data_IF_494467665984
#
_entry.id   IF_494467665984
#
_cell.length_a   1.000
_cell.length_b   1.000
_cell.length_c   1.000
_cell.angle_alpha   90.00
_cell.angle_beta   90.00
_cell.angle_gamma   90.00
#
_symmetry.space_group_name_H-M   'P 1'
#
loop_
_entity.id
_entity.type
_entity.pdbx_description
1 polymer ?
#
# COMPACT_ATOMS: atom_id res chain seq x y z
N UNK A 1 18.58 4.82 -12.16
CA UNK A 1 18.00 5.54 -11.27
C UNK A 1 16.92 5.19 -10.24
N UNK A 2 17.55 5.78 -8.90
CA UNK A 2 16.87 5.33 -7.79
C UNK A 2 14.92 5.24 -8.14
N UNK A 3 14.79 4.24 -7.62
CA UNK A 3 13.36 4.57 -7.51
C UNK A 3 12.53 5.72 -6.17
N UNK A 4 11.95 6.55 -7.04
CA UNK A 4 11.62 7.69 -5.50
C UNK A 4 10.55 6.74 -4.87
N UNK A 5 10.79 7.13 -3.79
CA UNK A 5 9.95 6.35 -2.16
C UNK A 5 8.43 7.14 -2.31
N UNK A 6 8.01 6.06 -2.26
CA UNK A 6 6.54 6.19 -1.63
C UNK A 6 6.09 5.94 -0.32
N UNK A 7 5.60 6.86 0.42
CA UNK A 7 4.97 6.99 1.84
C UNK A 7 3.76 7.06 2.01
N UNK A 8 2.93 5.85 1.94
CA UNK A 8 1.61 5.83 2.30
C UNK A 8 1.34 5.47 3.81
N UNK A 9 0.27 6.44 3.72
CA UNK A 9 -0.77 6.07 5.31
C UNK A 9 -1.82 5.11 5.21
N UNK A 10 -1.76 3.99 5.57
CA UNK A 10 -3.13 3.13 6.14
C UNK A 10 -4.04 3.90 7.35
N UNK A 11 -5.11 4.72 6.96
CA UNK A 11 -5.49 5.19 8.21
C UNK A 11 -6.94 3.86 8.92
N UNK A 12 -6.79 2.83 8.32
CA UNK A 12 -7.82 2.22 8.81
C UNK A 12 -8.58 2.33 8.99
N UNK A 13 -9.86 1.74 10.17
CA UNK A 13 -11.07 2.21 10.14
C UNK A 13 -10.63 3.61 11.60
N UNK A 14 -10.67 4.81 10.81
CA UNK A 14 -9.88 5.17 11.84
C UNK A 14 -10.67 7.03 11.17
N UNK A 15 -11.11 8.06 12.11
CA UNK A 15 -11.87 10.04 11.37
C UNK A 15 -12.74 9.22 11.42
N UNK A 16 -13.80 10.04 11.51
CA UNK A 16 -14.90 10.84 11.03
C UNK A 16 -14.41 11.95 10.12
N UNK A 17 -15.39 12.26 9.05
CA UNK A 17 -15.29 13.08 8.03
C UNK A 17 -14.51 14.34 8.61
N UNK A 18 -14.90 15.04 9.71
CA UNK A 18 -14.76 16.41 10.43
C UNK A 18 -12.80 15.92 11.26
N UNK A 19 -13.03 15.14 12.09
CA UNK A 19 -11.42 14.51 12.11
C UNK A 19 -10.35 14.68 11.41
N UNK A 20 -11.00 13.69 10.34
CA UNK A 20 -10.29 13.94 8.92
C UNK A 20 -9.76 15.22 8.41
N UNK A 21 -10.46 16.13 7.80
CA UNK A 21 -10.08 17.03 7.62
C UNK A 21 -8.87 18.07 8.95
N UNK A 22 -9.46 17.73 10.25
CA UNK A 22 -8.33 18.15 11.12
C UNK A 22 -7.11 17.27 10.64
N UNK A 23 -7.20 16.27 11.11
CA UNK A 23 -5.59 15.50 10.66
C UNK A 23 -4.96 16.33 9.43
N UNK A 24 -5.48 16.11 8.20
CA UNK A 24 -4.74 16.34 7.03
C UNK A 24 -3.98 18.17 7.07
N UNK A 25 -5.06 18.95 7.52
CA UNK A 25 -4.49 20.66 8.17
C UNK A 25 -3.05 20.06 9.17
N UNK A 26 -3.16 19.46 10.11
CA UNK A 26 -2.50 19.14 10.60
C UNK A 26 -1.07 18.52 10.32
N UNK A 27 -0.93 17.73 9.15
CA UNK A 27 -0.34 17.09 8.03
C UNK A 27 0.45 17.69 7.09
N UNK A 28 -0.37 18.18 6.43
CA UNK A 28 -0.30 19.52 5.15
C UNK A 28 1.55 19.59 4.88
N UNK A 29 1.94 20.82 6.15
CA UNK A 29 2.88 21.27 6.94
C UNK A 29 4.32 20.60 6.36
N UNK A 30 3.95 19.65 7.32
CA UNK A 30 4.74 18.08 7.69
C UNK A 30 5.30 17.22 6.98
N UNK A 31 4.31 17.24 5.84
CA UNK A 31 4.59 16.20 4.44
C UNK A 31 5.04 16.62 3.47
N UNK A 32 4.82 18.23 2.99
CA UNK A 32 5.22 18.94 1.92
C UNK A 32 6.87 18.53 0.89
N UNK A 33 6.97 17.40 0.85
CA UNK A 33 8.18 16.83 0.49
C UNK A 33 8.20 16.20 -1.01
N UNK A 34 8.43 17.08 -1.62
CA UNK A 34 8.29 16.76 -3.45
C UNK A 34 9.08 15.43 -3.64
N UNK A 35 10.58 15.34 -3.10
CA UNK A 35 11.27 13.81 -3.32
C UNK A 35 10.46 12.21 -2.72
N UNK A 36 9.53 12.71 -2.51
CA UNK A 36 8.83 11.51 -2.00
C UNK A 36 7.63 11.70 -2.17
N UNK A 37 6.52 10.57 -2.99
CA UNK A 37 5.48 10.51 -2.75
C UNK A 37 4.34 10.03 -1.85
N UNK A 38 3.66 10.90 -1.56
CA UNK A 38 3.22 11.12 -0.07
C UNK A 38 1.29 10.76 -0.65
N UNK A 39 0.35 9.74 -0.20
CA UNK A 39 -0.21 9.12 -0.14
C UNK A 39 -0.99 9.14 0.84
N UNK A 40 -2.15 9.74 1.48
CA UNK A 40 -3.26 9.27 2.55
C UNK A 40 -4.02 8.48 1.65
N UNK A 41 -4.41 7.33 2.34
CA UNK A 41 -5.14 6.07 2.44
C UNK A 41 -6.48 6.19 2.91
N UNK A 42 -7.67 6.28 3.12
CA UNK A 42 -8.54 6.79 4.20
C UNK A 42 -9.83 5.95 3.76
N UNK A 43 -10.68 5.79 5.03
CA UNK A 43 -12.03 5.21 4.94
C UNK A 43 -12.62 5.99 3.59
N UNK A 44 -13.61 5.26 2.96
CA UNK A 44 -14.76 5.68 2.05
C UNK A 44 -15.26 6.81 2.42
N UNK A 45 -16.04 7.15 3.68
CA UNK A 45 -16.46 8.35 3.72
C UNK A 45 -15.82 9.63 4.00
N UNK A 46 -14.31 9.18 4.22
CA UNK A 46 -13.15 10.60 4.63
C UNK A 46 -13.05 10.89 3.21
N UNK A 47 -12.97 10.18 1.98
CA UNK A 47 -12.42 10.30 0.63
C UNK A 47 -12.75 11.91 -0.35
N UNK A 48 -14.03 12.11 0.49
CA UNK A 48 -14.22 13.43 -0.54
C UNK A 48 -14.09 14.48 0.39
N UNK A 49 -14.33 14.56 1.56
CA UNK A 49 -13.20 16.14 2.07
C UNK A 49 -11.56 15.70 2.55
N UNK A 50 -11.03 14.46 2.58
CA UNK A 50 -10.06 14.67 2.40
C UNK A 50 -9.44 15.33 0.70
N UNK A 51 -9.70 14.81 -0.16
CA UNK A 51 -9.50 14.84 -1.56
C UNK A 51 -9.56 16.52 -1.50
N UNK A 52 -10.60 16.99 -1.70
CA UNK A 52 -10.65 18.93 -1.18
C UNK A 52 -9.61 19.30 -0.56
N UNK A 53 -9.22 18.74 0.94
CA UNK A 53 -8.73 19.27 1.91
C UNK A 53 -7.49 19.25 1.47
N UNK A 54 -6.78 18.17 0.60
CA UNK A 54 -5.65 18.20 0.08
C UNK A 54 -5.04 18.95 -0.98
N UNK A 55 -6.06 19.69 -2.02
CA UNK A 55 -5.75 20.75 -2.67
C UNK A 55 -4.58 21.61 -3.11
N UNK A 56 -4.14 21.12 -4.15
CA UNK A 56 -2.82 22.30 -4.33
C UNK A 56 -1.52 21.78 -3.01
N UNK A 57 -1.41 20.49 -3.05
CA UNK A 57 -0.29 20.05 -2.06
C UNK A 57 0.39 18.81 -3.07
N UNK A 58 0.93 18.44 -2.52
CA UNK A 58 1.80 17.35 -2.90
C UNK A 58 1.10 15.93 -2.60
N UNK A 59 0.02 15.75 -1.88
CA UNK A 59 -0.82 14.91 -0.88
C UNK A 59 -1.39 14.36 -2.33
N UNK A 60 -1.47 12.77 -1.95
CA UNK A 60 -2.57 12.23 -2.90
C UNK A 60 -3.10 11.27 -2.44
N UNK A 61 -4.56 11.00 -3.01
CA UNK A 61 -5.74 10.68 -1.89
C UNK A 61 -5.57 8.74 -1.90
N UNK A 62 -5.96 7.93 -1.60
CA UNK A 62 -6.12 7.03 -1.20
C UNK A 62 -7.34 6.44 -1.03
N UNK A 63 -8.06 4.71 -1.49
CA UNK A 63 -9.14 4.21 -1.55
C UNK A 63 -8.01 2.80 0.12
N UNK A 64 -8.83 2.40 0.87
CA UNK A 64 -8.85 1.57 1.48
C UNK A 64 -9.03 0.08 1.05
N UNK A 65 -9.97 0.06 0.01
CA UNK A 65 -10.26 -0.99 -0.65
C UNK A 65 -11.52 -0.42 -2.25
N UNK A 66 -11.62 -1.16 -3.07
CA UNK A 66 -13.00 -1.01 -3.73
C UNK A 66 -13.11 -2.41 -4.46
N UNK A 67 -14.65 -2.52 -5.12
CA UNK A 67 -14.96 -3.61 -5.92
C UNK A 67 -14.49 -3.77 -6.90
N UNK A 68 -15.15 -4.95 -7.72
CA UNK A 68 -14.19 -5.07 -9.35
C UNK A 68 -15.28 -5.24 -9.81
N UNK A 69 -16.63 -4.65 -9.47
CA UNK A 69 -17.87 -4.35 -10.43
C UNK A 69 -17.91 -3.02 -11.34
N UNK A 70 -18.31 -2.70 -12.03
CA UNK A 70 -18.48 -1.16 -12.75
C UNK A 70 -19.92 -0.75 -11.37
N UNK A 71 -21.11 -1.46 -11.95
CA UNK A 71 -21.78 -1.30 -10.84
C UNK A 71 -23.25 -2.27 -10.36
N UNK A 72 -24.29 -2.13 -9.68
CA UNK A 72 -24.88 -3.25 -9.84
C UNK A 72 -25.30 -3.36 -8.42
N UNK A 73 -25.93 -4.26 -8.66
CA UNK A 73 -26.60 -4.50 -6.79
C UNK A 73 -25.11 -5.60 -6.10
N UNK A 74 -24.92 -4.77 -5.41
CA UNK A 74 -23.51 -4.95 -4.42
C UNK A 74 -23.25 -3.97 -3.36
N UNK A 75 -24.75 -4.17 -2.55
CA UNK A 75 -25.47 -3.16 -1.53
C UNK A 75 -23.95 -2.80 -0.58
N UNK A 76 -23.55 -1.72 -0.54
CA UNK A 76 -22.28 -1.39 0.62
C UNK A 76 -20.63 -1.10 -0.22
N UNK A 77 -20.86 -1.98 -1.75
CA UNK A 77 -19.31 -1.69 -1.92
C UNK A 77 -19.25 -0.10 -2.61
N UNK A 78 -18.14 0.28 -2.97
CA UNK A 78 -17.68 1.33 -3.71
C UNK A 78 -16.62 0.90 -4.94
N UNK A 79 -17.07 1.49 -6.23
CA UNK A 79 -16.53 1.20 -7.63
C UNK A 79 -15.74 1.86 -7.91
N UNK A 80 -15.12 1.32 -8.79
CA UNK A 80 -13.58 2.20 -9.42
C UNK A 80 -14.02 3.55 -9.67
N UNK A 81 -15.09 3.39 -10.75
CA UNK A 81 -15.41 5.19 -10.76
C UNK A 81 -15.83 6.17 -9.96
N UNK A 82 -16.31 5.70 -8.89
CA UNK A 82 -16.70 6.69 -7.47
C UNK A 82 -15.78 6.60 -7.15
N UNK A 83 -14.50 6.38 -7.08
CA UNK A 83 -12.93 6.42 -6.48
C UNK A 83 -12.11 7.27 -7.41
N UNK A 84 -12.40 7.40 -8.87
CA UNK A 84 -11.83 8.26 -9.82
C UNK A 84 -12.59 9.60 -9.84
N UNK A 85 -14.26 9.92 -10.15
CA UNK A 85 -14.81 10.95 -9.74
C UNK A 85 -14.58 11.21 -8.64
N UNK A 86 -14.15 10.83 -7.44
CA UNK A 86 -13.99 11.10 -6.00
C UNK A 86 -12.55 11.80 -5.84
N UNK A 87 -11.46 12.06 -6.89
CA UNK A 87 -10.21 12.03 -6.98
C UNK A 87 -9.15 11.07 -6.66
N UNK A 88 -9.38 10.16 -6.58
CA UNK A 88 -8.59 8.78 -5.65
C UNK A 88 -7.63 8.26 -6.68
N UNK A 89 -6.45 8.32 -6.23
CA UNK A 89 -5.06 7.84 -7.52
C UNK A 89 -4.70 7.14 -7.06
N UNK A 90 -4.73 6.08 -5.69
CA UNK A 90 -4.64 5.22 -5.36
C UNK A 90 -5.57 3.94 -4.63
N UNK A 91 -5.22 3.16 -4.68
CA UNK A 91 -6.34 1.89 -3.80
C UNK A 91 -4.99 0.92 -2.90
N UNK A 92 -5.41 0.47 -1.73
CA UNK A 92 -5.24 -0.95 -1.05
C UNK A 92 -5.60 -1.78 -1.32
N UNK A 93 -5.24 -2.62 -2.11
CA UNK A 93 -6.41 -4.04 -2.25
C UNK A 93 -5.56 -5.28 -1.69
N UNK A 94 -6.16 -5.98 -1.37
CA UNK A 94 -5.24 -7.18 -0.23
C UNK A 94 -4.99 -6.95 0.93
N UNK A 95 -5.31 -6.50 1.68
CA UNK A 95 -4.51 -6.04 3.13
C UNK A 95 -4.66 -7.23 3.93
N UNK A 96 -3.81 -7.59 4.64
CA UNK A 96 -4.11 -9.06 5.62
C UNK A 96 -5.34 -8.38 6.59
N UNK A 97 -6.02 -7.59 6.99
CA UNK A 97 -7.03 -7.46 7.64
C UNK A 97 -8.59 -7.94 6.70
N UNK A 98 -8.39 -7.42 5.32
CA UNK A 98 -9.75 -7.94 4.34
C UNK A 98 -9.78 -9.47 4.48
N UNK A 99 -8.11 -9.93 4.02
CA UNK A 99 -7.66 -11.32 4.40
C UNK A 99 -8.42 -12.37 4.92
N UNK A 100 -8.46 -11.73 6.41
CA UNK A 100 -9.17 -12.18 7.31
C UNK A 100 -9.85 -12.16 8.24
N UNK A 101 -10.92 -11.07 7.60
CA UNK A 101 -12.04 -10.68 8.32
C UNK A 101 -12.86 -10.32 7.87
N UNK A 102 -12.65 -10.17 6.15
CA UNK A 102 -13.40 -9.84 4.92
C UNK A 102 -13.57 -10.66 3.99
N UNK A 103 -12.72 -12.15 4.21
CA UNK A 103 -12.72 -12.76 3.12
C UNK A 103 -12.68 -12.79 1.51
N UNK A 104 -11.49 -11.74 1.68
CA UNK A 104 -10.55 -11.19 0.42
C UNK A 104 -9.83 -12.39 -0.23
N UNK A 105 -9.53 -12.80 -1.06
CA UNK A 105 -8.51 -14.12 -1.70
C UNK A 105 -7.70 -13.25 -2.82
N UNK A 106 -6.51 -14.21 -2.84
CA UNK A 106 -5.93 -13.90 -4.20
C UNK A 106 -6.66 -13.80 -5.65
N UNK A 107 -7.67 -14.34 -5.84
CA UNK A 107 -8.63 -14.62 -7.04
C UNK A 107 -9.16 -13.12 -6.85
N UNK A 108 -10.02 -12.33 -5.57
CA UNK A 108 -10.83 -11.56 -5.99
C UNK A 108 -10.08 -10.15 -5.78
N UNK A 109 -8.52 -9.79 -5.10
CA UNK A 109 -7.71 -9.23 -5.10
C UNK A 109 -6.99 -8.98 -6.79
N UNK A 110 -6.86 -10.28 -7.39
CA UNK A 110 -6.32 -10.08 -8.96
C UNK A 110 -7.77 -9.07 -9.79
N UNK A 111 -8.85 -9.60 -9.37
CA UNK A 111 -10.05 -9.26 -9.88
C UNK A 111 -10.05 -7.19 -10.14
N UNK A 112 -9.82 -7.18 -8.53
CA UNK A 112 -9.45 -5.65 -8.08
C UNK A 112 -8.22 -5.00 -8.91
N UNK A 113 -7.11 -5.86 -8.82
CA UNK A 113 -6.00 -4.90 -9.50
C UNK A 113 -6.44 -4.62 -11.03
N UNK A 114 -6.85 -5.80 -11.71
CA UNK A 114 -7.50 -5.52 -13.19
C UNK A 114 -7.89 -4.35 -13.46
N UNK A 115 -9.28 -4.13 -12.26
CA UNK A 115 -10.37 -3.01 -12.55
C UNK A 115 -9.33 -1.70 -12.18
N UNK A 116 -8.23 -1.85 -11.53
CA UNK A 116 -7.42 -0.27 -10.55
C UNK A 116 -6.64 0.21 -11.86
N UNK A 117 -6.30 -0.87 -12.84
CA UNK A 117 -5.23 -0.68 -14.02
C UNK A 117 -6.70 0.08 -15.63
N UNK A 118 -7.91 -0.60 -15.55
CA UNK A 118 -8.61 -0.35 -16.46
C UNK A 118 -9.16 1.25 -16.35
N UNK A 119 -9.30 1.51 -14.67
CA UNK A 119 -9.54 3.11 -14.68
C UNK A 119 -8.38 4.37 -14.10
N UNK A 120 -7.52 4.05 -14.39
CA UNK A 120 -6.30 4.74 -14.22
C UNK A 120 -5.87 4.90 -12.69
N UNK A 121 -6.27 3.86 -11.77
CA UNK A 121 -6.12 4.02 -10.18
C UNK A 121 -4.77 3.16 -10.10
N UNK A 122 -3.68 3.43 -9.53
CA UNK A 122 -2.30 3.24 -8.90
C UNK A 122 -2.97 1.85 -7.95
N UNK A 123 -2.64 0.33 -8.29
CA UNK A 123 -2.98 -0.37 -6.69
C UNK A 123 -1.90 -0.54 -5.89
N UNK A 124 -2.05 -0.67 -5.03
CA UNK A 124 -1.07 -1.41 -3.94
C UNK A 124 -1.64 -2.39 -3.18
N UNK A 125 -0.83 -3.10 -3.95
CA UNK A 125 -1.20 -4.76 -3.62
C UNK A 125 -0.42 -5.09 -2.19
N UNK A 126 -0.89 -5.25 -0.90
CA UNK A 126 -0.57 -6.56 -0.04
C UNK A 126 -0.23 -7.90 -0.43
N UNK A 127 0.78 -8.13 0.09
CA UNK A 127 0.81 -9.44 0.32
C UNK A 127 1.73 -9.90 1.71
N UNK A 128 1.78 -11.03 2.02
CA UNK A 128 2.88 -11.44 3.31
C UNK A 128 1.69 -12.37 4.22
N UNK A 129 3.58 -13.01 5.10
CA UNK A 129 3.01 -14.88 5.26
C UNK A 129 2.26 -14.19 6.85
N UNK A 130 1.82 -15.08 7.35
CA UNK A 130 1.45 -15.35 8.79
C UNK A 130 2.53 -15.77 9.65
N UNK A 131 2.24 -15.70 10.79
CA UNK A 131 3.50 -16.35 11.86
C UNK A 131 3.65 -17.63 11.56
N UNK A 132 2.59 -18.73 11.59
CA UNK A 132 2.94 -20.22 11.51
C UNK A 132 3.36 -20.38 10.02
N UNK A 133 3.42 -19.84 9.04
CA UNK A 133 3.99 -19.78 7.66
C UNK A 133 5.49 -19.48 7.47
N UNK A 134 5.82 -18.35 8.21
CA UNK A 134 7.18 -18.28 9.14
C UNK A 134 7.70 -19.35 9.80
N UNK A 135 7.34 -19.80 10.60
CA UNK A 135 7.72 -20.81 11.56
C UNK A 135 8.06 -21.91 10.94
N UNK A 136 7.07 -22.32 9.88
CA UNK A 136 7.24 -23.77 8.68
C UNK A 136 8.31 -23.43 7.51
N UNK A 137 8.86 -22.72 7.60
CA UNK A 137 9.66 -21.67 6.25
C UNK A 137 9.14 -21.77 4.67
N UNK A 138 7.98 -21.30 5.07
CA UNK A 138 6.93 -21.65 3.57
C UNK A 138 6.76 -20.20 3.55
N UNK A 139 7.60 -18.94 4.46
CA UNK A 139 7.50 -17.74 3.75
C UNK A 139 6.98 -16.86 2.36
N UNK A 140 8.32 -17.20 1.76
CA UNK A 140 8.42 -17.12 0.01
C UNK A 140 7.81 -17.62 -0.88
N UNK A 141 7.00 -19.06 -0.29
CA UNK A 141 6.07 -19.77 -1.05
C UNK A 141 5.17 -19.23 -1.40
N UNK A 142 4.07 -18.84 -0.14
CA UNK A 142 3.04 -18.28 -0.19
C UNK A 142 3.11 -16.81 -0.26
N UNK A 143 4.01 -15.74 -0.03
CA UNK A 143 3.88 -14.25 -0.96
C UNK A 143 4.37 -14.63 -2.42
N UNK A 144 4.74 -15.58 -2.80
CA UNK A 144 4.97 -15.91 -4.27
C UNK A 144 3.86 -16.18 -5.14
N UNK A 145 3.01 -16.89 -4.48
CA UNK A 145 1.61 -16.78 -4.75
C UNK A 145 0.82 -15.90 -4.73
N UNK A 146 0.93 -15.10 -3.55
CA UNK A 146 -0.07 -13.70 -3.67
C UNK A 146 0.23 -12.81 -4.81
N UNK A 147 1.62 -12.80 -5.58
CA UNK A 147 2.05 -12.07 -6.06
C UNK A 147 1.93 -12.29 -7.39
N UNK A 148 1.72 -14.15 -7.72
CA UNK A 148 1.63 -14.67 -9.14
C UNK A 148 0.23 -14.06 -9.54
N UNK A 149 -0.77 -14.57 -8.37
CA UNK A 149 -2.47 -14.33 -8.49
C UNK A 149 -2.73 -13.17 -8.69
N UNK A 150 -2.21 -12.46 -7.55
CA UNK A 150 -2.49 -11.04 -7.82
C UNK A 150 -2.26 -10.25 -9.12
N UNK A 151 -1.36 -10.87 -9.75
CA UNK A 151 -0.55 -10.00 -10.96
C UNK A 151 -0.73 -11.27 -12.12
N UNK A 152 -2.03 -11.44 -12.01
CA UNK A 152 -2.66 -12.76 -13.06
C UNK A 152 -3.48 -11.53 -13.98
N UNK A 153 -2.76 -11.81 -15.65
CA UNK A 153 -3.21 -10.87 -16.76
C UNK A 153 -3.14 -9.31 -16.59
N UNK A 154 -2.25 -9.07 -15.47
CA UNK A 154 -1.88 -7.61 -15.65
C UNK A 154 -0.06 -7.54 -16.64
N UNK A 155 -0.47 -6.86 -17.28
CA UNK A 155 0.67 -6.49 -18.00
C UNK A 155 2.05 -5.79 -17.41
N UNK A 156 3.22 -6.23 -18.28
CA UNK A 156 4.57 -5.32 -17.63
C UNK A 156 4.42 -4.30 -17.71
N UNK A 157 3.88 -3.15 -19.03
CA UNK A 157 3.76 -1.80 -18.61
C UNK A 157 3.05 -1.57 -17.45
N UNK A 158 1.81 -1.77 -16.69
CA UNK A 158 0.95 -1.86 -15.87
C UNK A 158 1.73 -2.20 -14.62
N UNK A 159 2.24 -3.36 -14.56
CA UNK A 159 3.21 -3.57 -13.56
C UNK A 159 4.68 -3.16 -12.84
N UNK A 160 4.60 -2.10 -13.59
CA UNK A 160 6.12 -1.43 -13.46
C UNK A 160 5.11 -0.13 -13.00
N UNK A 161 3.94 0.35 -12.77
CA UNK A 161 3.27 1.40 -12.16
C UNK A 161 2.57 0.64 -10.94
N UNK A 162 2.41 -0.50 -10.59
CA UNK A 162 1.67 -0.80 -9.73
C UNK A 162 3.17 -1.01 -7.99
N UNK A 163 2.26 -0.79 -7.41
CA UNK A 163 2.86 -0.92 -5.56
C UNK A 163 2.69 -1.84 -5.09
N UNK A 164 3.63 -2.78 -4.23
CA UNK A 164 3.38 -3.88 -3.24
C UNK A 164 3.54 -3.78 -2.12
N UNK A 165 2.86 -3.66 -1.21
CA UNK A 165 2.75 -3.69 0.13
C UNK A 165 3.68 -4.63 1.01
N UNK A 166 4.67 -5.20 1.51
CA UNK A 166 4.95 -6.16 2.16
C UNK A 166 4.43 -6.31 3.70
N UNK A 167 3.22 -6.76 4.21
CA UNK A 167 3.50 -7.14 5.56
C UNK A 167 3.54 -8.21 6.13
N UNK A 168 4.83 -8.25 6.80
CA UNK A 168 4.67 -9.25 7.71
C UNK A 168 3.43 -9.78 8.78
N UNK A 169 2.82 -10.23 8.82
CA UNK A 169 1.25 -10.23 9.19
C UNK A 169 2.03 -10.83 10.73
N UNK A 170 2.14 -11.59 10.99
CA UNK A 170 3.12 -12.55 12.51
C UNK A 170 3.70 -11.24 13.27
N UNK A 171 4.50 -10.30 13.03
CA UNK A 171 4.43 -9.17 13.84
C UNK A 171 3.59 -8.13 13.91
N UNK A 172 2.22 -8.26 13.37
CA UNK A 172 1.81 -7.27 13.29
C UNK A 172 0.62 -7.08 14.75
N UNK A 173 0.85 -6.83 15.86
CA UNK A 173 -0.04 -6.63 16.88
C UNK A 173 1.23 -7.46 17.92
N UNK A 174 2.03 -8.21 17.81
CA UNK A 174 2.71 -9.05 18.79
C UNK A 174 3.75 -8.41 19.21
N UNK A 175 4.23 -6.81 18.57
CA UNK A 175 5.42 -6.48 19.32
C UNK A 175 6.97 -7.11 18.96
N UNK A 176 6.61 -8.07 17.74
CA UNK A 176 7.96 -8.41 17.55
C UNK A 176 7.92 -8.16 16.20
N UNK A 177 8.81 -7.02 15.53
CA UNK A 177 9.09 -6.66 14.39
C UNK A 177 9.60 -7.27 13.57
N UNK A 178 9.88 -7.30 12.56
CA UNK A 178 11.13 -7.83 11.84
C UNK A 178 12.37 -6.74 11.60
N UNK A 179 13.17 -7.90 11.63
CA UNK A 179 14.72 -6.95 11.53
C UNK A 179 14.51 -6.63 9.99
N UNK A 180 15.31 -5.37 10.25
CA UNK A 180 15.58 -4.71 8.74
C UNK A 180 15.90 -5.40 7.35
N UNK A 181 16.86 -6.48 7.64
CA UNK A 181 17.68 -7.38 7.10
C UNK A 181 16.65 -8.76 6.89
N UNK A 182 15.45 -8.57 7.48
CA UNK A 182 14.46 -9.74 7.01
C UNK A 182 13.51 -9.36 6.25
N UNK A 183 12.84 -7.66 7.14
CA UNK A 183 12.65 -7.29 5.43
C UNK A 183 12.61 -7.09 3.85
N UNK A 184 14.25 -6.57 4.07
CA UNK A 184 14.58 -6.60 2.68
C UNK A 184 15.12 -7.85 1.79
N UNK A 185 15.21 -9.10 3.08
CA UNK A 185 15.39 -9.88 1.95
C UNK A 185 14.05 -10.53 2.11
N UNK A 186 12.52 -10.35 2.37
CA UNK A 186 11.44 -10.92 1.84
C UNK A 186 11.23 -9.64 0.48
N UNK A 187 11.67 -8.07 0.89
CA UNK A 187 10.90 -7.64 -0.32
C UNK A 187 12.14 -7.54 -1.70
N UNK A 188 13.09 -8.08 -1.51
CA UNK A 188 14.26 -8.69 -2.66
C UNK A 188 13.21 -9.58 -3.10
N UNK A 189 13.53 -10.69 -2.35
CA UNK A 189 12.43 -12.08 -3.15
C UNK A 189 11.01 -11.45 -4.33
N UNK A 190 10.73 -10.58 -3.00
CA UNK A 190 8.91 -9.98 -3.98
C UNK A 190 9.30 -9.69 -5.56
N UNK A 191 10.70 -8.79 -5.78
CA UNK A 191 10.94 -7.99 -6.95
C UNK A 191 11.97 -9.58 -7.84
N UNK A 192 12.52 -10.24 -7.10
CA UNK A 192 12.79 -11.46 -8.25
C UNK A 192 11.82 -12.12 -8.40
N UNK A 193 10.60 -12.15 -8.01
CA UNK A 193 9.20 -13.09 -8.15
C UNK A 193 8.94 -12.74 -9.29
N UNK A 194 9.09 -11.17 -9.40
CA UNK A 194 8.51 -9.73 -10.43
C UNK A 194 9.12 -9.89 -11.77
N UNK A 195 10.73 -10.08 -11.48
CA UNK A 195 11.51 -10.51 -12.47
C UNK A 195 11.74 -11.94 -12.98
N UNK A 196 10.91 -12.97 -12.46
CA UNK A 196 10.78 -13.99 -13.00
C UNK A 196 9.19 -14.37 -13.64
N UNK A 197 8.71 -13.39 -13.34
CA UNK A 197 6.87 -13.59 -14.35
C UNK A 197 6.85 -12.37 -15.50
N UNK A 198 7.87 -11.23 -15.65
CA UNK A 198 7.88 -10.51 -16.12
C UNK A 198 8.73 -10.31 -16.68
N UNK A 199 10.22 -9.21 -16.62
CA UNK A 199 11.25 -9.37 -17.13
C UNK A 199 12.19 -8.13 -15.92
N UNK A 200 13.62 -8.21 -16.08
CA UNK A 200 14.07 -7.09 -15.19
C UNK A 200 13.92 -5.38 -14.99
N UNK A 201 13.46 -5.32 -16.08
CA UNK A 201 13.28 -4.09 -16.11
C UNK A 201 11.97 -3.96 -15.52
N UNK A 202 10.55 -4.60 -15.58
CA UNK A 202 9.36 -4.35 -15.10
C UNK A 202 9.68 -4.56 -13.00
N UNK A 203 10.64 -5.46 -12.68
CA UNK A 203 11.11 -5.35 -11.50
C UNK A 203 11.80 -4.53 -10.43
N UNK A 204 12.96 -3.71 -11.89
CA UNK A 204 13.44 -2.52 -11.22
C UNK A 204 12.48 -1.37 -11.24
N UNK A 205 11.58 -1.29 -12.03
CA UNK A 205 10.94 -0.02 -11.79
C UNK A 205 9.55 0.01 -11.14
N UNK A 206 8.78 -1.53 -10.61
CA UNK A 206 7.80 -1.70 -9.48
C UNK A 206 8.73 -1.08 -7.64
N UNK A 207 7.56 -0.75 -7.39
CA UNK A 207 8.06 0.15 -5.83
C UNK A 207 7.29 -0.70 -4.86
N UNK A 208 8.35 -0.87 -3.84
CA UNK A 208 8.07 -2.46 -3.18
C UNK A 208 8.26 -1.49 -1.78
N UNK A 209 6.82 -1.16 -1.01
CA UNK A 209 6.74 -0.98 -0.08
C UNK A 209 7.12 -1.77 1.87
N UNK A 210 7.73 -1.50 2.89
CA UNK A 210 7.73 -2.34 4.26
C UNK A 210 5.97 -1.86 4.74
N UNK A 211 4.90 -2.90 4.99
CA UNK A 211 4.04 -2.60 5.74
C UNK A 211 4.08 -2.91 7.10
N UNK A 212 4.90 -3.34 7.36
CA UNK A 212 4.76 -3.49 9.21
C UNK A 212 5.31 -2.76 9.57
N UNK A 213 5.83 -2.88 10.99
CA UNK A 213 5.89 -1.28 11.85
C UNK A 213 7.43 -0.28 11.84
N UNK A 214 6.54 0.59 10.95
CA UNK A 214 6.73 1.94 10.31
C UNK A 214 7.18 2.91 11.12
N UNK A 215 8.14 3.95 11.59
CA UNK A 215 8.17 4.92 13.24
C UNK A 215 9.09 5.63 12.29
N UNK A 216 9.23 6.63 12.79
CA UNK A 216 10.03 7.49 13.18
C UNK A 216 11.63 7.23 13.39
N UNK A 217 11.51 6.38 14.54
CA UNK A 217 13.05 5.69 14.51
C UNK A 217 13.52 4.84 13.50
N UNK A 218 13.00 4.20 12.82
CA UNK A 218 13.15 3.11 12.21
C UNK A 218 13.34 3.32 10.13
N UNK A 219 12.63 4.37 9.96
CA UNK A 219 12.35 4.78 8.32
C UNK A 219 13.28 4.75 7.72
N UNK A 220 14.08 5.85 8.95
CA UNK A 220 15.66 5.43 7.49
C UNK A 220 16.35 5.07 7.24
N UNK A 221 16.77 3.65 8.27
CA UNK A 221 17.40 2.59 8.15
C UNK A 221 16.63 1.73 7.32
N UNK A 222 14.68 1.19 6.95
CA UNK A 222 14.75 0.66 6.30
C UNK A 222 14.22 1.39 4.31
N UNK A 223 14.43 2.43 4.65
CA UNK A 223 14.38 3.30 3.35
C UNK A 223 15.37 3.13 2.93
N UNK A 224 16.56 2.80 3.42
CA UNK A 224 17.81 2.94 3.00
C UNK A 224 18.83 1.27 2.29
N UNK A 225 17.39 0.53 2.47
CA UNK A 225 17.63 -0.83 2.10
C UNK A 225 17.07 -0.73 0.23
N UNK A 226 17.75 -1.48 -0.58
CA UNK A 226 18.03 -1.65 -1.90
C UNK A 226 16.27 -1.90 -2.64
N UNK A 227 15.94 -2.68 -1.69
CA UNK A 227 14.52 -3.41 -2.37
C UNK A 227 13.32 -2.87 -1.99
N UNK A 228 13.75 -2.21 -0.67
CA UNK A 228 12.59 -1.04 0.17
C UNK A 228 12.36 0.14 -0.24
N UNK A 229 11.36 0.90 -1.06
CA UNK A 229 10.97 2.03 -2.06
C UNK A 229 10.16 2.61 -1.15
N UNK A 230 9.92 2.72 0.02
CA UNK A 230 9.18 3.33 0.98
C UNK A 230 8.20 2.24 1.69
N UNK A 231 7.06 2.98 2.48
CA UNK A 231 5.99 2.26 3.57
C UNK A 231 4.83 2.24 3.55
N UNK A 232 4.40 1.50 3.64
CA UNK A 232 2.82 1.24 4.09
C UNK A 232 2.40 1.27 5.72
N UNK A 233 2.20 2.69 6.05
CA UNK A 233 2.07 3.06 7.51
C UNK A 233 0.93 3.09 8.37
N UNK A 234 0.61 2.33 9.23
CA UNK A 234 -0.47 2.41 10.10
C UNK A 234 -0.79 3.32 11.12
N UNK A 235 -0.21 3.48 12.33
CA UNK A 235 -0.76 4.02 13.25
C UNK A 235 0.23 5.37 13.28
N UNK A 236 0.86 5.17 13.15
CA UNK A 236 2.18 6.41 13.25
C UNK A 236 1.46 7.59 11.92
N UNK A 237 0.86 6.84 11.08
CA UNK A 237 0.21 7.79 10.03
C UNK A 237 -0.98 9.07 10.76
N UNK A 238 -1.24 8.79 11.43
CA UNK A 238 -2.19 9.59 12.45
C UNK A 238 -2.02 10.22 12.99
N UNK A 239 -0.70 10.81 12.90
CA UNK A 239 0.11 11.49 14.24
C UNK A 239 1.10 12.09 13.77
N UNK A 240 1.64 13.21 14.14
CA UNK A 240 2.82 14.51 13.58
C UNK A 240 4.01 13.29 13.13
N UNK A 241 4.37 12.20 13.61
CA UNK A 241 5.05 11.12 13.33
C UNK A 241 5.56 10.91 11.93
N UNK A 242 4.03 10.76 11.13
CA UNK A 242 4.31 10.79 9.49
C UNK A 242 4.55 11.27 9.02
N UNK A 243 5.03 13.14 9.52
CA UNK A 243 5.97 13.93 8.47
C UNK A 243 7.34 13.09 9.30
N UNK A 244 8.12 13.16 10.10
CA UNK A 244 9.27 12.36 10.44
C UNK A 244 9.18 11.10 9.34
N UNK A 245 8.86 10.13 9.20
CA UNK A 245 8.88 8.85 8.32
C UNK A 245 8.33 9.54 6.70
N UNK A 246 8.10 10.57 6.60
CA UNK A 246 8.17 11.53 5.19
C UNK A 246 10.09 11.81 5.13
N UNK A 247 10.09 12.74 5.92
CA UNK A 247 11.11 13.26 5.79
C UNK A 247 12.52 12.24 6.60
N UNK A 248 12.73 10.83 6.05
CA UNK A 248 13.36 9.95 6.88
C UNK A 248 14.68 10.21 6.61
N UNK A 249 15.21 11.42 5.88
CA UNK A 249 16.91 11.74 5.61
C UNK A 249 17.07 12.62 6.50
#
# INVERSE_FOLDING_TARGET
MARKKIVAGNWKMNKTPSEAVALVEELKPLVANEDVDVVFCVPAIDIIPVAEAVKGTNIQVGAENMYFEESGAYTGEISPAMLTDAGVKYVVLGHSERREYFAETNETVNKKMLKAFEHGITPIMCCGETLEQREQGVTMDFIRQQVKVGFQNVTADQAKTAVIAYEPIGAIGTGKTATTEQAEEVCAGIRACIAEVYDEATAEAIRIQYGGSVNAGNAAELFAQADIDGGLVGGASLKADFGKIVNYK
#
